data_IF_921666196023
#
_entry.id   IF_921666196023
#
_cell.length_a   1.000
_cell.length_b   1.000
_cell.length_c   1.000
_cell.angle_alpha   90.00
_cell.angle_beta   90.00
_cell.angle_gamma   90.00
#
_symmetry.space_group_name_H-M   'P 1'
#
loop_
_entity.id
_entity.type
_entity.pdbx_description
1 polymer ?
#
# COMPACT_ATOMS: atom_id res chain seq x y z
N UNK A 1 -1.42 -36.06 -3.09
CA UNK A 1 -1.89 -35.26 -1.69
C UNK A 1 -3.22 -34.84 -2.15
N UNK A 2 -4.67 -34.97 -1.71
CA UNK A 2 -5.60 -34.15 -2.09
C UNK A 2 -5.76 -33.36 -1.13
N UNK A 3 -5.85 -31.80 -2.59
CA UNK A 3 -6.88 -30.98 -1.91
C UNK A 3 -8.18 -30.78 -1.81
N UNK A 4 -8.70 -31.12 -0.38
CA UNK A 4 -9.53 -31.30 -0.35
C UNK A 4 -10.11 -29.55 -0.58
N UNK A 5 -11.80 -29.88 -1.44
CA UNK A 5 -12.84 -28.94 -1.78
C UNK A 5 -13.86 -28.11 -0.70
N UNK A 6 -13.59 -28.55 0.45
CA UNK A 6 -15.01 -28.79 1.00
C UNK A 6 -14.66 -27.61 2.47
N UNK A 7 -13.50 -26.77 2.29
CA UNK A 7 -13.01 -25.89 3.58
C UNK A 7 -13.97 -24.82 2.67
N UNK A 8 -15.01 -24.69 2.63
CA UNK A 8 -15.85 -23.31 2.85
C UNK A 8 -15.27 -22.18 3.91
N UNK A 9 -14.57 -21.55 3.57
CA UNK A 9 -14.29 -20.44 4.57
C UNK A 9 -15.41 -20.13 5.06
N UNK A 10 -16.05 -19.69 6.33
CA UNK A 10 -16.88 -19.07 6.44
C UNK A 10 -17.03 -17.20 5.63
N UNK A 11 -17.75 -16.62 5.57
CA UNK A 11 -17.51 -15.51 5.49
C UNK A 11 -17.21 -14.21 6.64
N UNK A 12 -16.19 -13.44 6.51
CA UNK A 12 -15.55 -12.95 7.45
C UNK A 12 -17.20 -12.21 8.21
N UNK A 13 -18.09 -12.16 7.61
CA UNK A 13 -19.74 -11.50 7.82
C UNK A 13 -20.51 -12.30 8.64
N UNK A 14 -20.16 -13.65 8.67
CA UNK A 14 -20.95 -14.58 9.48
C UNK A 14 -19.81 -14.42 11.35
N UNK A 15 -18.60 -14.10 11.11
CA UNK A 15 -17.80 -14.36 12.29
C UNK A 15 -18.62 -13.33 13.69
N UNK A 16 -18.28 -13.89 14.58
CA UNK A 16 -18.34 -12.98 16.00
C UNK A 16 -18.18 -11.78 16.06
N UNK A 17 -17.06 -11.76 15.45
CA UNK A 17 -16.10 -10.40 15.34
C UNK A 17 -16.98 -9.25 14.44
N UNK A 18 -17.33 -9.94 13.15
CA UNK A 18 -18.06 -8.82 12.34
C UNK A 18 -19.58 -8.44 13.04
N UNK A 19 -20.21 -9.55 13.83
CA UNK A 19 -21.85 -9.49 14.42
C UNK A 19 -21.47 -7.95 15.58
N UNK A 20 -20.22 -8.07 16.18
CA UNK A 20 -19.55 -7.46 17.11
C UNK A 20 -19.72 -6.24 17.05
N UNK A 21 -18.88 -6.02 16.06
CA UNK A 21 -18.69 -4.37 14.96
C UNK A 21 -20.02 -3.91 14.32
N UNK A 22 -21.39 -4.98 14.55
CA UNK A 22 -22.31 -4.37 13.73
C UNK A 22 -23.55 -4.02 15.30
N UNK A 23 -23.33 -4.68 16.04
CA UNK A 23 -24.22 -4.31 17.54
C UNK A 23 -23.58 -3.26 17.70
N UNK A 24 -21.98 -2.51 18.18
CA UNK A 24 -21.40 -1.64 18.09
C UNK A 24 -21.78 -0.04 17.69
N UNK A 25 -22.06 -0.80 16.62
CA UNK A 25 -22.28 0.73 15.27
C UNK A 25 -23.38 1.15 15.65
N UNK A 26 -24.36 0.03 15.74
CA UNK A 26 -25.75 0.60 16.20
C UNK A 26 -25.78 1.50 17.72
N UNK A 27 -24.70 0.86 18.49
CA UNK A 27 -24.61 1.79 19.88
C UNK A 27 -24.50 3.16 19.61
N UNK A 28 -23.60 3.23 18.30
CA UNK A 28 -22.62 4.26 18.49
C UNK A 28 -24.00 6.04 17.08
N UNK A 29 -24.45 5.30 16.93
CA UNK A 29 -25.31 5.80 15.49
C UNK A 29 -26.01 6.65 15.44
N UNK A 30 -26.44 7.16 17.00
CA UNK A 30 -26.95 8.52 17.59
C UNK A 30 -26.03 9.23 18.21
N UNK A 31 -24.94 8.85 18.42
CA UNK A 31 -23.80 9.59 18.83
C UNK A 31 -22.96 10.60 17.91
N UNK A 32 -22.69 11.55 17.82
CA UNK A 32 -22.19 12.88 16.91
C UNK A 32 -20.92 12.93 17.22
N UNK A 33 -20.50 13.49 16.45
CA UNK A 33 -18.53 13.50 16.52
C UNK A 33 -18.37 14.46 17.45
N UNK A 34 -18.92 15.42 17.58
CA UNK A 34 -18.54 16.53 18.54
C UNK A 34 -18.68 15.78 20.02
N UNK A 35 -19.96 15.17 20.58
CA UNK A 35 -20.02 14.66 21.80
C UNK A 35 -18.96 13.49 22.11
N UNK A 36 -18.30 13.04 20.86
CA UNK A 36 -16.64 12.21 20.80
C UNK A 36 -16.06 12.77 21.68
N UNK A 37 -15.81 13.84 21.19
CA UNK A 37 -14.55 15.35 21.57
C UNK A 37 -14.82 15.33 22.65
N UNK A 38 -16.32 15.74 23.64
CA UNK A 38 -16.81 16.45 24.46
C UNK A 38 -16.72 14.80 25.68
N UNK A 39 -17.05 13.88 25.47
CA UNK A 39 -16.50 12.54 25.99
C UNK A 39 -15.51 12.36 26.46
N UNK A 40 -14.17 12.87 25.37
CA UNK A 40 -12.95 12.39 25.34
C UNK A 40 -11.73 13.61 25.26
N UNK A 41 -11.45 14.43 25.94
CA UNK A 41 -10.53 15.82 25.60
C UNK A 41 -9.14 15.34 24.98
N UNK A 42 -9.11 14.06 25.19
CA UNK A 42 -7.75 14.06 24.79
C UNK A 42 -7.52 13.49 23.20
N UNK A 43 -9.11 13.19 22.99
CA UNK A 43 -9.20 12.19 22.05
C UNK A 43 -8.09 12.89 20.57
N UNK A 44 -8.03 14.03 20.39
CA UNK A 44 -7.20 14.08 19.34
C UNK A 44 -5.86 14.21 19.19
N UNK A 45 -5.23 13.58 20.43
CA UNK A 45 -3.88 13.17 20.36
C UNK A 45 -4.00 11.74 20.45
N UNK A 46 -4.92 11.20 21.35
CA UNK A 46 -4.80 9.61 21.49
C UNK A 46 -5.72 8.81 19.85
N UNK A 47 -6.32 9.47 19.07
CA UNK A 47 -6.49 8.68 18.01
C UNK A 47 -6.03 9.15 16.74
N UNK A 48 -4.37 9.41 17.20
CA UNK A 48 -2.85 9.55 15.77
C UNK A 48 -2.07 8.81 15.54
N UNK A 49 -1.30 8.41 14.57
CA UNK A 49 -0.46 7.25 14.35
C UNK A 49 0.78 8.42 13.74
N UNK A 50 1.37 8.05 13.68
CA UNK A 50 2.97 8.73 13.41
C UNK A 50 3.74 7.51 12.78
N UNK A 51 4.28 7.94 11.41
CA UNK A 51 5.57 6.96 11.04
C UNK A 51 6.28 7.78 10.06
N UNK A 52 7.94 8.06 10.39
CA UNK A 52 8.53 9.12 9.34
C UNK A 52 7.96 10.84 9.58
N UNK A 53 7.77 11.44 8.38
CA UNK A 53 7.31 12.30 8.07
C UNK A 53 5.50 12.31 8.05
N UNK A 54 5.19 11.03 8.06
CA UNK A 54 3.11 10.97 8.09
C UNK A 54 2.82 10.85 9.26
N UNK A 55 2.19 12.16 9.17
CA UNK A 55 0.99 11.97 10.62
C UNK A 55 -0.42 11.66 10.14
N UNK A 56 -0.96 10.95 10.73
CA UNK A 56 -2.33 10.32 10.20
C UNK A 56 -3.04 10.52 11.62
N UNK A 57 -3.90 11.34 11.10
CA UNK A 57 -5.46 11.88 12.34
C UNK A 57 -6.52 11.27 11.74
N UNK A 58 -6.83 10.11 12.75
CA UNK A 58 -8.29 9.33 12.64
C UNK A 58 -9.18 10.07 13.53
N UNK A 59 -8.64 11.23 14.69
CA UNK A 59 -10.18 11.27 15.89
C UNK A 59 -11.13 11.83 14.89
N UNK A 60 -11.43 12.24 13.47
CA UNK A 60 -12.43 12.92 12.84
C UNK A 60 -13.66 11.25 12.47
N UNK A 61 -13.23 10.80 13.06
CA UNK A 61 -14.11 9.44 12.81
C UNK A 61 -15.00 9.01 13.87
N UNK A 62 -15.99 8.22 13.24
CA UNK A 62 -16.92 7.84 14.61
C UNK A 62 -16.22 6.51 15.03
N UNK A 63 -15.46 6.76 15.97
CA UNK A 63 -14.77 5.59 16.39
C UNK A 63 -14.60 5.80 18.24
N UNK A 64 -14.55 5.08 18.96
CA UNK A 64 -14.25 4.95 20.03
C UNK A 64 -12.84 3.94 20.53
N UNK A 65 -12.22 3.71 21.83
CA UNK A 65 -11.26 2.96 21.67
C UNK A 65 -11.61 1.55 21.47
N UNK A 66 -13.27 1.35 22.08
CA UNK A 66 -13.88 -0.15 21.95
C UNK A 66 -14.26 -0.55 20.06
N UNK A 67 -14.22 0.61 19.65
CA UNK A 67 -14.30 0.66 18.09
C UNK A 67 -13.24 -0.27 17.64
N UNK A 68 -11.79 0.63 17.89
CA UNK A 68 -10.69 0.00 17.27
C UNK A 68 -10.08 -1.46 17.92
N UNK A 69 -10.39 -1.67 18.96
CA UNK A 69 -10.33 -2.86 19.43
C UNK A 69 -11.11 -4.42 18.65
N UNK A 70 -12.64 -3.86 18.58
CA UNK A 70 -12.97 -4.58 17.80
C UNK A 70 -12.87 -4.68 16.51
N UNK A 71 -12.21 -3.60 15.62
CA UNK A 71 -11.70 -3.66 14.14
C UNK A 71 -10.37 -4.29 14.09
N UNK A 72 -9.44 -4.68 15.25
CA UNK A 72 -8.28 -5.14 15.56
C UNK A 72 -8.56 -6.52 15.33
N UNK A 73 -9.74 -7.27 16.18
CA UNK A 73 -10.17 -8.40 16.28
C UNK A 73 -10.90 -9.30 14.58
N UNK A 74 -11.31 -8.18 14.12
CA UNK A 74 -11.60 -8.38 13.31
C UNK A 74 -10.64 -8.78 12.44
N UNK A 75 -9.56 -8.45 12.38
CA UNK A 75 -8.80 -8.36 11.46
C UNK A 75 -7.84 -8.97 11.79
N UNK A 76 -7.56 -9.55 13.10
CA UNK A 76 -7.07 -10.81 13.41
C UNK A 76 -8.05 -12.19 13.30
N UNK A 77 -9.54 -12.26 13.33
CA UNK A 77 -10.24 -13.29 12.89
C UNK A 77 -10.16 -13.46 10.90
N UNK A 78 -9.57 -12.45 10.90
CA UNK A 78 -9.86 -12.08 9.38
C UNK A 78 -8.15 -12.78 8.96
N UNK A 79 -7.34 -12.95 9.77
CA UNK A 79 -6.15 -13.53 9.44
C UNK A 79 -4.99 -12.70 8.45
N UNK A 80 -5.55 -11.08 8.79
CA UNK A 80 -4.91 -9.93 7.87
C UNK A 80 -3.15 -9.75 7.85
N UNK A 81 -2.69 -10.37 9.17
CA UNK A 81 -1.33 -10.48 9.80
C UNK A 81 -0.54 -11.31 8.34
N UNK A 82 -0.91 -12.70 8.53
CA UNK A 82 -0.34 -13.77 7.98
C UNK A 82 -0.82 -13.90 6.34
N UNK A 83 -1.55 -12.87 5.82
CA UNK A 83 -2.12 -12.51 4.53
C UNK A 83 -1.11 -11.48 4.31
N UNK A 84 -0.76 -10.45 5.25
CA UNK A 84 0.32 -9.39 4.19
C UNK A 84 2.07 -10.30 4.36
N UNK A 85 2.23 -10.74 5.58
CA UNK A 85 3.19 -11.48 5.46
C UNK A 85 3.40 -12.48 3.95
N UNK A 86 2.35 -13.65 3.19
CA UNK A 86 2.22 -14.12 2.87
C UNK A 86 2.53 -12.72 1.13
N UNK A 87 2.31 -11.81 1.29
CA UNK A 87 2.17 -10.66 0.08
C UNK A 87 3.76 -10.43 0.02
N UNK A 88 3.81 -10.08 1.01
CA UNK A 88 5.29 -9.61 1.01
C UNK A 88 6.81 -10.59 0.62
N UNK A 89 6.48 -11.96 1.33
CA UNK A 89 6.97 -13.25 0.85
C UNK A 89 7.04 -13.24 -0.82
N UNK A 90 6.29 -12.87 -1.58
CA UNK A 90 6.02 -13.40 -2.56
C UNK A 90 4.91 -14.87 -2.87
N UNK A 91 4.07 -15.26 -1.96
CA UNK A 91 3.10 -16.01 -2.39
C UNK A 91 1.86 -15.96 -3.04
N UNK A 92 1.58 -16.58 -4.14
CA UNK A 92 0.45 -16.84 -4.84
C UNK A 92 -1.21 -16.34 -4.21
N UNK A 93 -0.99 -14.95 -3.80
CA UNK A 93 -2.01 -14.09 -2.97
C UNK A 93 -3.14 -13.71 -4.10
N UNK A 94 -2.73 -13.49 -5.44
CA UNK A 94 -3.80 -13.28 -6.42
C UNK A 94 -4.18 -14.61 -6.97
N UNK A 95 -5.16 -15.37 -6.82
CA UNK A 95 -5.95 -16.41 -6.43
C UNK A 95 -6.57 -16.67 -7.84
N UNK A 96 -7.22 -15.99 -8.17
CA UNK A 96 -7.61 -15.96 -9.80
C UNK A 96 -6.56 -16.13 -10.91
N UNK A 97 -5.52 -15.59 -10.72
CA UNK A 97 -4.36 -15.50 -11.83
C UNK A 97 -3.07 -16.67 -10.99
N UNK A 98 -3.19 -17.26 -9.81
CA UNK A 98 -2.53 -18.20 -9.46
C UNK A 98 -0.97 -17.44 -9.39
N UNK A 99 -0.93 -15.74 -8.89
CA UNK A 99 0.39 -14.87 -9.32
C UNK A 99 0.77 -14.26 -8.08
N UNK A 100 2.13 -13.79 -7.65
CA UNK A 100 2.51 -13.03 -6.65
C UNK A 100 1.99 -11.65 -6.99
N UNK A 101 1.85 -11.18 -5.72
CA UNK A 101 1.83 -9.23 -6.26
C UNK A 101 3.02 -8.77 -5.27
N UNK A 102 3.97 -8.25 -6.30
CA UNK A 102 5.32 -8.03 -5.91
C UNK A 102 5.77 -6.42 -5.77
N UNK A 103 4.82 -5.61 -5.99
CA UNK A 103 5.16 -4.66 -6.00
C UNK A 103 5.78 -3.72 -5.10
N UNK A 104 5.55 -3.95 -3.65
CA UNK A 104 6.39 -3.93 -2.48
C UNK A 104 7.64 -4.42 -2.43
N UNK A 105 8.14 -5.20 -3.65
CA UNK A 105 9.49 -5.49 -3.92
C UNK A 105 10.46 -4.57 -5.39
N UNK A 106 9.54 -3.73 -5.24
CA UNK A 106 10.11 -2.35 -6.62
C UNK A 106 10.77 -0.97 -5.95
N UNK A 107 10.29 -1.04 -4.33
CA UNK A 107 10.64 -0.19 -4.03
C UNK A 107 11.68 0.20 -3.20
N UNK A 108 12.51 0.74 -2.59
CA UNK A 108 14.04 1.16 -1.86
C UNK A 108 15.18 0.92 -2.87
N UNK A 109 16.61 1.20 -2.11
CA UNK A 109 17.41 0.68 -2.39
C UNK A 109 18.53 -0.30 -2.22
N UNK A 110 17.34 -1.09 -1.80
CA UNK A 110 17.90 -2.75 -2.28
C UNK A 110 18.20 -3.19 -0.41
N UNK A 111 18.21 -2.30 0.84
CA UNK A 111 18.86 -2.12 1.70
C UNK A 111 17.78 -1.39 2.71
N UNK A 112 16.68 -1.21 2.22
CA UNK A 112 15.87 -0.38 3.48
C UNK A 112 14.98 -1.22 4.59
N UNK A 113 15.06 -0.51 5.95
CA UNK A 113 14.99 -0.87 7.24
C UNK A 113 13.78 -1.82 7.20
N UNK A 114 12.40 -1.37 6.28
CA UNK A 114 11.52 -1.80 6.61
C UNK A 114 11.33 -2.95 5.28
N UNK A 115 12.35 -3.75 4.60
CA UNK A 115 12.12 -4.61 3.61
C UNK A 115 11.74 -6.33 4.86
N UNK A 116 10.72 -6.51 5.03
CA UNK A 116 10.36 -7.48 5.86
C UNK A 116 10.32 -8.92 4.97
N UNK A 117 10.51 -8.31 3.42
CA UNK A 117 10.56 -9.84 2.63
C UNK A 117 11.61 -10.57 3.03
N UNK A 118 11.40 -12.08 3.56
CA UNK A 118 12.35 -12.93 3.26
C UNK A 118 12.07 -13.98 1.94
N UNK A 119 10.41 -14.36 1.29
CA UNK A 119 10.51 -15.39 0.43
C UNK A 119 11.24 -15.13 -0.90
N UNK A 120 11.95 -16.01 -1.58
CA UNK A 120 12.48 -16.28 -2.36
C UNK A 120 12.26 -15.57 -3.65
N UNK A 121 11.17 -15.52 -3.93
CA UNK A 121 10.29 -14.93 -5.27
C UNK A 121 10.58 -13.62 -5.01
N UNK A 122 10.18 -12.57 -3.79
CA UNK A 122 10.29 -11.59 -3.65
C UNK A 122 12.06 -11.09 -3.76
N UNK A 123 12.56 -11.73 -3.00
CA UNK A 123 14.01 -11.37 -3.15
C UNK A 123 14.55 -11.06 -4.54
N UNK A 124 14.32 -12.61 -5.11
CA UNK A 124 14.79 -12.24 -6.54
C UNK A 124 14.00 -11.33 -7.42
N UNK A 125 12.88 -11.11 -7.03
CA UNK A 125 11.76 -10.06 -7.92
C UNK A 125 12.66 -8.50 -7.80
N UNK A 126 13.13 -8.30 -6.32
CA UNK A 126 13.82 -6.76 -5.63
C UNK A 126 15.10 -6.88 -6.57
N UNK A 127 16.20 -7.91 -6.54
CA UNK A 127 17.11 -7.83 -7.18
C UNK A 127 17.12 -7.39 -8.99
N UNK A 128 16.47 -7.85 -9.51
CA UNK A 128 15.84 -7.65 -10.75
C UNK A 128 15.54 -6.00 -10.85
N UNK A 129 14.64 -5.71 -10.21
CA UNK A 129 13.92 -4.13 -9.94
C UNK A 129 15.10 -3.30 -10.03
N UNK A 130 16.14 -3.85 -8.75
CA UNK A 130 17.32 -2.68 -8.31
C UNK A 130 18.19 -2.81 -9.98
N UNK A 131 18.69 -3.28 -10.78
CA UNK A 131 18.82 -3.98 -12.03
C UNK A 131 18.90 -3.03 -12.95
N UNK A 132 17.21 -3.30 -12.82
CA UNK A 132 16.34 -2.41 -13.67
C UNK A 132 16.50 -0.94 -14.10
N UNK A 133 16.07 -0.48 -12.40
CA UNK A 133 16.52 0.66 -11.90
C UNK A 133 17.73 1.61 -12.23
N UNK A 134 19.19 0.83 -12.23
CA UNK A 134 20.08 1.40 -11.92
C UNK A 134 20.36 1.58 -13.84
N UNK A 135 19.54 0.51 -15.30
CA UNK A 135 19.47 0.94 -16.24
C UNK A 135 18.67 2.01 -16.64
N UNK A 136 17.32 2.17 -16.11
CA UNK A 136 16.79 3.62 -15.92
C UNK A 136 17.13 4.73 -15.83
N UNK A 137 18.39 4.75 -14.76
CA UNK A 137 19.00 5.94 -14.35
C UNK A 137 19.48 6.64 -15.52
N UNK A 138 20.45 5.22 -15.45
CA UNK A 138 22.07 5.62 -16.65
C UNK A 138 21.30 5.88 -18.27
N UNK A 139 20.27 5.49 -18.54
CA UNK A 139 19.01 5.91 -19.55
C UNK A 139 19.04 7.56 -19.42
N UNK A 140 18.42 7.93 -18.18
CA UNK A 140 17.81 9.41 -17.54
C UNK A 140 18.91 10.40 -17.84
N UNK A 141 20.06 9.84 -17.52
CA UNK A 141 21.17 10.76 -17.06
C UNK A 141 21.57 10.92 -18.11
N UNK A 142 22.26 10.07 -18.65
CA UNK A 142 22.68 10.72 -20.71
C UNK A 142 21.91 11.48 -21.22
N UNK A 143 20.03 11.68 -21.84
CA UNK A 143 19.02 12.19 -21.96
C UNK A 143 19.42 13.70 -21.30
N UNK A 144 19.65 13.90 -19.68
CA UNK A 144 19.88 15.18 -19.24
C UNK A 144 20.85 15.66 -19.52
N UNK A 145 21.83 14.48 -19.85
CA UNK A 145 23.04 15.55 -20.50
C UNK A 145 23.00 16.04 -21.50
N UNK A 146 22.17 15.30 -22.14
CA UNK A 146 21.89 15.50 -23.64
C UNK A 146 23.21 14.75 -24.62
N UNK A 147 23.99 13.49 -24.10
CA UNK A 147 24.61 12.78 -24.43
C UNK A 147 24.01 11.63 -25.65
N UNK A 148 22.61 11.46 -24.66
CA UNK A 148 21.99 10.62 -26.35
C UNK A 148 21.20 11.41 -27.04
N UNK A 149 21.33 11.73 -28.05
CA UNK A 149 20.88 12.54 -29.54
C UNK A 149 19.84 12.01 -30.27
N UNK A 150 18.66 12.80 -30.36
CA UNK A 150 17.54 12.24 -31.93
C UNK A 150 18.60 11.93 -33.18
N UNK A 151 18.23 11.12 -33.87
CA UNK A 151 18.08 10.81 -35.75
C UNK A 151 18.99 12.98 -36.22
N UNK A 152 18.76 13.82 -35.79
CA UNK A 152 18.70 14.77 -36.45
C UNK A 152 20.12 15.67 -35.19
N UNK A 153 21.08 14.99 -34.53
CA UNK A 153 21.67 15.42 -33.90
C UNK A 153 21.69 16.37 -32.44
N UNK A 154 20.58 16.77 -32.69
CA UNK A 154 20.06 17.39 -31.21
C UNK A 154 19.67 16.41 -29.83
N UNK A 155 19.78 17.36 -28.74
CA UNK A 155 19.22 16.56 -27.61
C UNK A 155 18.00 16.72 -27.88
N UNK A 156 17.12 15.61 -26.30
CA UNK A 156 16.02 15.86 -26.41
C UNK A 156 15.55 16.79 -25.73
N UNK A 157 14.27 17.47 -26.38
CA UNK A 157 13.57 18.70 -25.50
C UNK A 157 11.91 18.06 -24.97
N UNK A 158 11.48 16.87 -25.43
CA UNK A 158 10.12 16.53 -25.42
C UNK A 158 9.99 14.72 -25.22
N UNK A 159 9.44 14.71 -23.91
CA UNK A 159 9.17 13.38 -24.12
C UNK A 159 7.56 12.63 -23.98
N UNK A 160 7.19 12.03 -24.95
CA UNK A 160 5.57 11.52 -24.73
C UNK A 160 5.89 10.39 -24.27
N UNK A 161 5.14 10.35 -23.46
CA UNK A 161 4.77 8.94 -22.45
C UNK A 161 3.14 8.49 -23.44
N UNK A 162 3.25 7.41 -23.68
CA UNK A 162 2.20 6.63 -24.48
C UNK A 162 1.55 5.72 -23.56
N UNK A 163 0.78 5.68 -22.63
CA UNK A 163 -0.35 4.68 -21.91
C UNK A 163 -1.67 5.25 -21.50
N UNK A 164 -2.36 3.79 -21.14
CA UNK A 164 -3.66 4.30 -20.43
C UNK A 164 -3.69 3.54 -18.98
N UNK A 165 -4.91 3.85 -18.09
CA UNK A 165 -4.69 2.91 -17.07
C UNK A 165 -3.60 3.36 -16.39
N UNK A 166 -2.97 2.18 -15.76
CA UNK A 166 -1.83 2.23 -14.45
C UNK A 166 -0.41 2.78 -15.31
N UNK A 167 -0.28 2.39 -16.41
CA UNK A 167 0.90 3.01 -17.16
C UNK A 167 0.83 4.49 -17.67
N UNK A 168 -0.43 5.45 -17.13
CA UNK A 168 -0.23 6.78 -17.36
C UNK A 168 -0.77 7.53 -16.04
N UNK A 169 -1.49 7.20 -15.21
CA UNK A 169 -2.38 7.68 -14.38
C UNK A 169 -0.87 7.84 -12.97
N UNK A 170 -0.23 6.76 -12.66
CA UNK A 170 1.16 6.81 -12.20
C UNK A 170 1.74 7.78 -12.33
N UNK A 171 2.47 7.23 -13.23
CA UNK A 171 3.50 8.68 -13.94
C UNK A 171 2.88 10.00 -14.20
N UNK A 172 1.52 10.24 -14.21
CA UNK A 172 1.52 11.65 -14.67
C UNK A 172 0.85 12.33 -13.11
N UNK A 173 0.58 11.87 -12.03
CA UNK A 173 0.47 12.02 -10.69
C UNK A 173 1.75 12.37 -10.11
N UNK A 174 2.99 11.43 -10.30
CA UNK A 174 3.95 11.62 -9.77
C UNK A 174 4.85 13.04 -10.59
N UNK A 175 4.69 13.13 -11.74
CA UNK A 175 4.99 14.59 -12.23
C UNK A 175 4.40 15.77 -12.27
N UNK A 176 2.91 15.63 -11.79
CA UNK A 176 2.25 16.52 -11.50
C UNK A 176 2.35 16.97 -10.10
N UNK A 177 2.75 16.07 -9.21
CA UNK A 177 2.98 16.83 -7.66
C UNK A 177 4.07 16.84 -7.72
N UNK A 178 4.97 17.04 -8.11
CA UNK A 178 6.50 17.42 -7.86
C UNK A 178 7.04 18.59 -8.76
N UNK A 179 6.22 19.44 -9.50
CA UNK A 179 6.70 20.68 -10.39
C UNK A 179 7.88 21.41 -10.31
N UNK A 180 8.38 21.54 -8.77
CA UNK A 180 9.73 21.87 -8.99
C UNK A 180 10.82 20.82 -8.85
N UNK A 181 10.63 20.05 -9.21
CA UNK A 181 11.78 18.62 -10.05
C UNK A 181 11.96 18.64 -11.41
N UNK A 182 11.18 19.61 -11.77
CA UNK A 182 10.69 19.53 -13.52
C UNK A 182 12.21 20.49 -13.96
N UNK A 183 13.51 19.66 -13.68
CA UNK A 183 14.80 20.44 -14.10
C UNK A 183 15.10 20.74 -15.60
#
# INVERSE_FOLDING_TARGET
MSTDPSAQSKSIRESPAWQALLDHAETLKATTLNELFVEDPDRGSRFTANSGSIYFDYSKDHLTEKTLDLLLELADTANLKPAIESLFNGESVNNTENRPALHTSLRGSGNWEGDVSQGHVAQVAKQNALQTLSKMFAFAEQVRQGELRGANGRPFRSIVNLGIGGSDLGPRLVVTAFPELHH
#
